data_IF_529813558244
#
_entry.id   IF_529813558244
#
_cell.length_a   1.000
_cell.length_b   1.000
_cell.length_c   1.000
_cell.angle_alpha   90.00
_cell.angle_beta   90.00
_cell.angle_gamma   90.00
#
_symmetry.space_group_name_H-M   'P 1'
#
loop_
_entity.id
_entity.type
_entity.pdbx_description
1 polymer ?
#
# COMPACT_ATOMS: atom_id res chain seq x y z
N UNK A 1 18.30 28.21 32.63
CA UNK A 1 17.08 27.51 33.18
C UNK A 1 16.12 29.16 32.89
N UNK A 2 15.89 29.85 33.20
CA UNK A 2 15.11 31.24 34.00
C UNK A 2 14.55 31.63 32.77
N UNK A 3 15.44 32.38 31.64
CA UNK A 3 14.58 32.31 30.30
C UNK A 3 14.29 31.32 29.71
N UNK A 4 14.33 30.73 29.62
CA UNK A 4 13.64 29.50 29.28
C UNK A 4 12.17 29.33 29.99
N UNK A 5 12.46 28.93 30.90
CA UNK A 5 10.91 28.92 31.49
C UNK A 5 10.09 29.95 31.51
N UNK A 6 10.72 31.34 31.59
CA UNK A 6 9.64 32.91 30.72
C UNK A 6 9.01 32.84 29.54
N UNK A 7 9.94 32.53 28.62
CA UNK A 7 9.59 31.81 27.38
C UNK A 7 8.70 30.75 26.75
N UNK A 8 8.71 29.56 27.83
CA UNK A 8 7.77 28.64 27.71
C UNK A 8 6.63 29.22 28.65
N UNK A 9 6.68 29.93 29.35
CA UNK A 9 5.28 30.67 30.24
C UNK A 9 4.46 31.71 28.98
N UNK A 10 5.30 32.47 28.24
CA UNK A 10 4.89 33.44 27.04
C UNK A 10 4.23 32.60 26.18
N UNK A 11 4.56 31.49 25.96
CA UNK A 11 4.15 30.76 24.80
C UNK A 11 2.88 29.72 25.02
N UNK A 12 2.62 29.65 26.29
CA UNK A 12 1.49 29.00 26.71
C UNK A 12 0.44 29.80 27.27
N UNK A 13 0.95 31.17 27.45
CA UNK A 13 -0.13 32.18 27.69
C UNK A 13 -1.30 32.63 26.50
N UNK A 14 -2.46 32.82 27.42
CA UNK A 14 -3.33 33.49 26.23
C UNK A 14 -2.37 35.17 25.28
N UNK A 15 -3.33 35.41 24.48
CA UNK A 15 -2.89 36.04 23.56
C UNK A 15 -2.79 37.99 24.45
N UNK A 16 -1.87 38.34 24.77
CA UNK A 16 -1.05 39.33 25.28
C UNK A 16 -0.46 40.39 24.83
N UNK A 17 -0.05 41.68 25.06
CA UNK A 17 1.12 42.68 24.42
C UNK A 17 2.14 41.78 24.57
N UNK A 18 2.33 41.46 26.10
CA UNK A 18 4.27 40.62 25.72
C UNK A 18 4.04 39.99 25.11
N UNK A 19 3.50 39.24 24.08
CA UNK A 19 3.29 38.16 23.87
C UNK A 19 3.42 38.86 22.37
N UNK A 20 3.29 39.51 21.96
CA UNK A 20 2.85 40.49 20.68
C UNK A 20 3.90 40.94 20.49
N UNK A 21 4.63 41.54 21.95
CA UNK A 21 5.93 42.07 21.86
C UNK A 21 7.77 41.22 21.54
N UNK A 22 7.36 40.16 22.03
CA UNK A 22 8.25 39.04 21.90
C UNK A 22 8.19 38.63 20.21
N UNK A 23 6.95 38.36 19.50
CA UNK A 23 6.70 38.27 18.43
C UNK A 23 6.65 36.76 17.99
N UNK A 24 5.70 36.25 17.40
CA UNK A 24 5.15 34.67 17.16
C UNK A 24 6.57 34.02 16.26
N UNK A 25 7.15 34.65 15.63
CA UNK A 25 8.04 34.24 14.77
C UNK A 25 9.77 33.89 15.87
N UNK A 26 9.90 34.61 16.98
CA UNK A 26 11.01 34.45 17.69
C UNK A 26 10.79 33.72 18.73
N UNK A 27 9.37 33.21 19.35
CA UNK A 27 9.07 32.19 20.05
C UNK A 27 8.64 30.76 19.71
N UNK A 28 8.41 30.70 17.90
CA UNK A 28 8.91 29.56 17.53
C UNK A 28 9.74 29.45 17.46
N UNK A 29 10.89 29.99 16.58
CA UNK A 29 12.44 29.47 16.29
C UNK A 29 12.82 29.00 17.79
N UNK A 30 12.38 29.77 19.05
CA UNK A 30 13.50 29.11 20.37
C UNK A 30 12.27 28.25 20.76
N UNK A 31 10.92 27.61 20.59
CA UNK A 31 10.64 26.85 20.94
C UNK A 31 10.21 24.97 20.09
N UNK A 32 10.00 25.72 18.99
CA UNK A 32 9.76 24.41 17.89
C UNK A 32 10.85 23.35 17.95
N UNK A 33 12.31 23.77 18.18
CA UNK A 33 13.49 22.74 18.06
C UNK A 33 13.41 21.56 19.01
N UNK A 34 12.40 22.27 20.09
CA UNK A 34 12.50 21.08 21.30
C UNK A 34 11.13 20.84 21.68
N UNK A 35 10.09 21.16 21.39
CA UNK A 35 8.45 21.23 21.80
C UNK A 35 8.05 20.97 20.41
N UNK A 36 8.04 20.71 19.58
CA UNK A 36 7.51 20.57 18.33
C UNK A 36 6.26 19.70 18.59
N UNK A 37 5.18 20.27 18.77
CA UNK A 37 3.74 19.58 18.84
C UNK A 37 3.23 19.36 18.01
N UNK A 38 3.81 17.95 17.39
CA UNK A 38 3.37 17.72 16.42
C UNK A 38 1.92 16.09 17.15
N UNK A 39 0.54 16.70 16.59
CA UNK A 39 -0.08 16.04 17.16
C UNK A 39 -0.16 14.66 16.31
N UNK A 40 0.52 14.92 14.93
CA UNK A 40 0.82 13.27 14.08
C UNK A 40 0.97 12.12 15.19
N UNK A 41 1.93 12.03 16.68
CA UNK A 41 2.35 11.26 17.11
C UNK A 41 1.11 10.60 18.15
N UNK A 42 0.45 11.58 18.43
CA UNK A 42 -0.93 11.15 19.14
C UNK A 42 -2.10 10.57 18.67
N UNK A 43 -2.17 11.28 16.99
CA UNK A 43 -3.14 10.87 16.66
C UNK A 43 -2.75 10.66 14.90
N UNK A 44 -1.64 9.30 14.54
CA UNK A 44 -1.03 8.98 13.27
C UNK A 44 -2.48 9.14 12.43
N UNK A 45 -2.47 9.49 11.33
CA UNK A 45 -3.34 9.93 10.59
C UNK A 45 -3.96 8.75 10.36
N UNK A 46 -5.72 8.52 10.47
CA UNK A 46 -6.40 7.63 10.73
C UNK A 46 -6.35 7.45 9.45
N UNK A 47 -6.73 5.83 9.10
CA UNK A 47 -6.77 5.57 7.63
C UNK A 47 -7.94 5.13 7.28
N UNK A 48 -8.05 6.39 6.20
CA UNK A 48 -10.05 6.53 5.90
C UNK A 48 -10.06 6.13 5.08
N UNK A 49 -10.95 5.07 5.89
CA UNK A 49 -11.20 3.60 4.78
C UNK A 49 -10.95 2.39 5.24
N UNK A 50 -10.78 1.44 3.97
CA UNK A 50 -11.05 0.37 4.49
C UNK A 50 -9.95 -0.04 3.40
N UNK A 51 -8.58 -1.38 3.04
CA UNK A 51 -8.09 -2.08 1.54
C UNK A 51 -8.61 -3.55 1.46
N UNK A 52 -8.06 -4.26 0.31
CA UNK A 52 -8.62 -4.94 0.22
C UNK A 52 -7.75 -5.85 -1.22
N UNK A 53 -6.95 -5.82 -1.43
CA UNK A 53 -6.12 -7.52 -2.42
C UNK A 53 -7.07 -8.21 -2.52
N UNK A 54 -7.61 -8.46 -3.95
CA UNK A 54 -8.04 -9.48 -4.72
C UNK A 54 -6.82 -10.20 -5.55
N UNK A 55 -6.68 -10.61 -5.15
CA UNK A 55 -5.66 -11.99 -6.79
C UNK A 55 -6.29 -13.28 -7.66
N UNK A 56 -5.74 -13.17 -8.61
CA UNK A 56 -6.09 -14.35 -9.30
C UNK A 56 -5.02 -14.74 -9.98
N UNK A 57 -4.58 -16.09 -10.31
CA UNK A 57 -3.63 -17.04 -11.22
C UNK A 57 -3.83 -17.09 -12.47
N UNK A 58 -3.16 -16.87 -13.19
CA UNK A 58 -2.99 -18.34 -14.28
C UNK A 58 -2.11 -19.65 -13.57
N UNK A 59 -2.88 -20.95 -13.95
CA UNK A 59 -2.44 -22.03 -13.88
C UNK A 59 -2.00 -22.87 -15.37
N UNK A 60 -1.08 -23.03 -15.43
CA UNK A 60 -0.42 -23.39 -16.88
C UNK A 60 0.15 -22.68 -17.19
N UNK A 61 0.66 -22.95 -18.79
CA UNK A 61 1.46 -22.19 -19.87
C UNK A 61 0.79 -21.22 -20.74
N UNK A 62 0.35 -19.33 -20.55
CA UNK A 62 -0.31 -19.41 -21.42
C UNK A 62 0.06 -18.83 -22.99
N UNK A 63 1.76 -18.78 -22.84
CA UNK A 63 2.11 -18.46 -24.11
C UNK A 63 1.66 -20.07 -24.83
N UNK A 64 1.97 -20.70 -24.50
CA UNK A 64 1.78 -22.26 -25.09
C UNK A 64 -0.19 -22.73 -25.23
N UNK A 65 -0.66 -21.62 -24.98
CA UNK A 65 -2.49 -22.08 -25.00
C UNK A 65 -2.56 -22.67 -24.10
N UNK A 66 -2.15 -23.37 -22.92
CA UNK A 66 -2.41 -24.16 -21.93
C UNK A 66 -2.69 -23.81 -20.76
N UNK A 67 -3.96 -23.97 -19.79
CA UNK A 67 -3.92 -23.87 -18.65
C UNK A 67 -5.46 -22.63 -18.55
N UNK A 68 -5.48 -22.22 -17.51
CA UNK A 68 -6.82 -21.37 -16.77
C UNK A 68 -6.15 -20.22 -16.22
N UNK A 69 -7.16 -19.14 -16.04
CA UNK A 69 -6.87 -18.20 -15.14
C UNK A 69 -8.53 -18.48 -13.97
N UNK A 70 -7.75 -18.65 -12.69
CA UNK A 70 -8.98 -18.73 -11.90
C UNK A 70 -9.97 -17.41 -11.32
N UNK A 71 -10.56 -17.79 -10.57
CA UNK A 71 -11.48 -16.81 -9.53
C UNK A 71 -10.51 -16.04 -8.54
N UNK A 72 -11.00 -14.80 -8.58
CA UNK A 72 -10.89 -13.57 -7.97
C UNK A 72 -10.67 -14.40 -6.28
N UNK A 73 -9.67 -13.76 -5.52
CA UNK A 73 -9.71 -14.60 -4.12
C UNK A 73 -8.95 -13.41 -3.56
N UNK A 74 -10.10 -12.91 -1.85
CA UNK A 74 -9.40 -11.61 -1.53
C UNK A 74 -8.41 -12.21 -0.64
N UNK A 75 -7.19 -11.90 -0.57
CA UNK A 75 -6.27 -12.22 0.33
C UNK A 75 -6.21 -11.56 1.30
N UNK A 76 -7.04 -10.16 1.53
CA UNK A 76 -6.79 -9.15 2.93
C UNK A 76 -7.58 -9.97 3.63
N UNK A 77 -9.43 -10.74 3.37
CA UNK A 77 -9.67 -10.74 4.31
C UNK A 77 -9.61 -12.33 4.39
N UNK A 78 -8.62 -13.12 3.99
CA UNK A 78 -8.10 -13.94 4.68
C UNK A 78 -6.97 -13.60 5.83
N UNK A 79 -6.38 -12.32 5.82
CA UNK A 79 -5.33 -12.11 6.83
C UNK A 79 -6.68 -11.49 8.28
N UNK A 80 -7.72 -10.67 7.70
CA UNK A 80 -8.43 -10.56 8.67
C UNK A 80 -9.13 -11.50 9.76
N UNK A 81 -9.58 -12.71 9.04
CA UNK A 81 -9.84 -14.07 9.63
C UNK A 81 -8.82 -14.10 11.00
N UNK A 82 -7.48 -14.36 10.20
CA UNK A 82 -6.66 -14.41 11.44
C UNK A 82 -6.09 -13.45 12.26
N UNK A 83 -6.17 -12.25 12.59
CA UNK A 83 -6.26 -11.20 13.32
C UNK A 83 -7.88 -11.42 14.09
N UNK A 84 -8.61 -11.96 14.02
CA UNK A 84 -9.71 -11.64 14.73
C UNK A 84 -9.45 -12.65 16.21
N UNK A 85 -9.19 -11.89 17.46
CA UNK A 85 -9.42 -12.46 18.40
C UNK A 85 -8.02 -12.59 18.72
N UNK A 86 -7.22 -12.30 17.91
CA UNK A 86 -5.39 -11.67 18.59
C UNK A 86 -5.38 -10.66 19.30
N UNK A 87 -4.92 -11.10 20.50
CA UNK A 87 -4.17 -9.61 21.52
C UNK A 87 -3.10 -8.83 20.96
N UNK A 88 -2.28 -9.51 19.94
CA UNK A 88 -1.00 -9.77 19.68
C UNK A 88 -0.99 -9.93 18.19
N UNK A 89 -1.25 -9.53 17.17
CA UNK A 89 -1.52 -10.47 15.70
C UNK A 89 -0.32 -9.69 15.14
N UNK A 90 0.61 -11.17 14.58
CA UNK A 90 1.58 -11.40 13.91
C UNK A 90 1.80 -10.24 12.98
N UNK A 91 2.75 -9.12 12.52
CA UNK A 91 2.60 -8.26 11.19
C UNK A 91 2.34 -8.89 9.79
N UNK A 92 2.33 -10.01 9.46
CA UNK A 92 2.02 -10.93 8.45
C UNK A 92 0.61 -10.96 8.43
N UNK A 93 -0.21 -10.93 9.37
CA UNK A 93 -1.93 -10.72 9.37
C UNK A 93 -1.75 -8.69 8.36
N UNK A 94 -0.95 -8.30 8.66
CA UNK A 94 -1.54 -6.63 8.02
C UNK A 94 -0.74 -6.15 6.52
N UNK A 95 0.39 -7.25 6.29
CA UNK A 95 1.02 -7.05 5.15
C UNK A 95 0.17 -6.84 3.61
N UNK A 96 -0.65 -7.64 3.48
CA UNK A 96 -1.36 -7.37 2.16
C UNK A 96 -2.05 -5.67 2.31
N UNK A 97 -2.81 -5.63 3.59
CA UNK A 97 -3.55 -4.34 3.77
C UNK A 97 -2.55 -3.29 3.25
N UNK A 98 -1.83 -3.37 4.14
CA UNK A 98 -0.02 -2.54 4.01
C UNK A 98 0.29 -1.82 2.74
N UNK A 99 0.75 -3.42 2.15
CA UNK A 99 0.96 -3.13 0.26
C UNK A 99 -0.46 -2.67 -0.51
N UNK A 100 -1.61 -2.68 0.11
CA UNK A 100 -2.44 -2.05 -0.99
C UNK A 100 -2.69 -1.11 -0.82
N UNK A 101 -2.90 -0.29 0.87
CA UNK A 101 -2.80 0.59 1.05
C UNK A 101 -1.25 2.24 -0.10
N UNK A 102 -0.75 1.42 0.27
CA UNK A 102 0.75 2.09 -0.23
C UNK A 102 0.57 1.85 -1.71
N UNK A 103 -0.15 1.12 -2.10
CA UNK A 103 -0.50 1.08 -4.01
C UNK A 103 -1.44 2.21 -4.31
N UNK A 104 -2.48 2.29 -3.25
CA UNK A 104 -3.84 3.16 -3.57
C UNK A 104 -2.68 4.42 -3.46
N UNK A 105 -1.85 4.72 -2.46
CA UNK A 105 -1.31 5.81 -2.11
C UNK A 105 -0.13 6.67 -3.03
N UNK A 106 0.00 5.59 -3.95
CA UNK A 106 1.19 5.53 -5.19
C UNK A 106 0.30 5.97 -6.34
N UNK A 107 -0.84 5.22 -7.01
CA UNK A 107 -1.53 5.56 -8.25
C UNK A 107 -1.76 7.09 -8.91
N UNK A 108 -2.41 7.83 -7.30
CA UNK A 108 -2.74 9.02 -8.00
C UNK A 108 -2.15 10.04 -8.29
N UNK A 109 -0.30 9.57 -7.80
CA UNK A 109 0.65 10.69 -7.81
C UNK A 109 1.68 9.97 -9.74
N UNK A 110 1.17 9.21 -10.17
CA UNK A 110 1.13 8.82 -11.79
C UNK A 110 0.58 9.11 -12.58
N UNK A 111 1.25 9.51 -13.56
CA UNK A 111 0.60 10.38 -14.72
C UNK A 111 -0.62 9.56 -15.53
N UNK A 112 -1.11 10.18 -16.53
CA UNK A 112 -2.55 9.16 -17.29
C UNK A 112 -1.78 7.97 -18.06
N UNK A 113 -0.39 8.66 -18.49
CA UNK A 113 0.50 7.55 -19.45
C UNK A 113 0.67 6.41 -18.63
N UNK A 114 1.71 6.63 -17.85
CA UNK A 114 2.00 5.94 -16.64
C UNK A 114 0.68 4.95 -15.75
N UNK A 115 -0.37 5.33 -15.79
CA UNK A 115 -1.72 4.68 -15.02
C UNK A 115 -2.65 3.75 -16.38
N UNK A 116 -2.34 4.05 -17.42
CA UNK A 116 -2.57 2.90 -18.31
C UNK A 116 -1.13 1.93 -18.81
N UNK A 117 -0.42 2.04 -18.10
CA UNK A 117 1.28 1.12 -18.21
C UNK A 117 0.64 0.49 -17.31
N UNK A 118 0.67 0.48 -16.17
CA UNK A 118 -0.02 -0.33 -15.05
C UNK A 118 -0.48 -1.76 -15.44
N UNK A 119 -1.36 -0.62 -15.87
CA UNK A 119 -3.22 -1.58 -16.26
C UNK A 119 -2.43 -2.60 -17.35
N UNK A 120 -1.65 -2.84 -17.71
CA UNK A 120 -0.51 -3.53 -19.02
C UNK A 120 -0.03 -4.55 -18.73
N UNK A 121 0.37 -6.00 -19.51
CA UNK A 121 0.72 -7.12 -18.65
C UNK A 121 2.04 -7.09 -18.86
N UNK A 122 3.30 -7.24 -17.72
CA UNK A 122 4.15 -7.35 -17.56
C UNK A 122 4.80 -8.72 -17.32
N UNK A 123 4.91 -9.75 -18.51
CA UNK A 123 5.44 -11.05 -18.66
C UNK A 123 6.61 -11.39 -18.36
N UNK A 124 7.32 -10.79 -17.19
CA UNK A 124 8.85 -11.18 -17.49
C UNK A 124 9.63 -10.30 -16.59
N UNK A 125 10.48 -10.99 -15.69
CA UNK A 125 11.31 -9.93 -14.96
C UNK A 125 12.41 -9.67 -16.00
N UNK A 126 13.01 -8.72 -15.91
CA UNK A 126 14.06 -8.14 -16.97
C UNK A 126 15.54 -8.52 -16.53
N UNK A 127 15.50 -9.46 -15.36
CA UNK A 127 16.59 -10.26 -15.48
C UNK A 127 16.95 -11.53 -15.91
N UNK A 128 15.24 -12.12 -16.72
CA UNK A 128 15.13 -13.50 -16.98
C UNK A 128 15.22 -13.29 -18.58
N UNK A 129 14.46 -12.23 -19.49
CA UNK A 129 13.95 -12.04 -20.42
C UNK A 129 14.10 -10.35 -21.10
N UNK A 130 15.29 -10.12 -22.17
CA UNK A 130 16.00 -9.07 -21.87
C UNK A 130 15.17 -8.19 -23.38
N UNK A 131 14.14 -9.39 -23.61
CA UNK A 131 12.97 -8.68 -24.98
C UNK A 131 11.71 -8.35 -24.18
N UNK A 132 11.80 -8.61 -22.82
CA UNK A 132 10.68 -8.47 -22.21
C UNK A 132 9.81 -6.74 -21.41
N UNK A 133 8.96 -6.30 -21.61
CA UNK A 133 8.43 -4.99 -21.49
C UNK A 133 8.90 -4.77 -19.63
N UNK A 134 9.21 -3.51 -19.54
CA UNK A 134 10.08 -3.55 -18.50
C UNK A 134 9.29 -2.33 -17.99
N UNK A 135 8.46 -2.41 -16.65
CA UNK A 135 7.30 -1.76 -16.19
C UNK A 135 8.43 -0.14 -15.84
N UNK A 136 9.55 -0.44 -15.57
CA UNK A 136 9.89 1.03 -14.69
C UNK A 136 10.75 2.19 -16.00
N UNK A 137 10.96 1.30 -16.67
CA UNK A 137 11.51 1.72 -17.95
C UNK A 137 10.47 2.49 -18.90
N UNK A 138 9.25 1.82 -19.12
CA UNK A 138 8.10 2.58 -19.26
C UNK A 138 7.42 3.10 -18.90
N UNK A 139 7.68 3.63 -17.45
CA UNK A 139 7.22 4.43 -16.33
C UNK A 139 7.79 5.79 -16.33
N UNK A 140 9.02 5.49 -16.65
CA UNK A 140 10.06 6.25 -16.59
C UNK A 140 9.93 7.31 -17.73
N UNK A 141 10.35 6.64 -18.83
CA UNK A 141 9.72 7.14 -20.13
C UNK A 141 8.64 7.90 -20.61
N UNK A 142 7.25 7.78 -19.66
CA UNK A 142 6.25 7.66 -19.91
C UNK A 142 6.28 9.52 -19.11
N UNK A 143 6.97 9.27 -18.43
CA UNK A 143 6.92 10.82 -16.94
C UNK A 143 7.84 11.80 -17.92
N UNK A 144 6.90 12.26 -18.78
CA UNK A 144 7.34 13.58 -20.18
C UNK A 144 6.57 14.86 -19.27
N UNK A 145 5.58 15.11 -18.37
CA UNK A 145 5.06 15.36 -17.76
C UNK A 145 6.00 16.16 -16.23
N UNK A 146 6.89 15.65 -15.71
CA UNK A 146 7.43 15.06 -14.50
C UNK A 146 6.41 15.06 -13.40
N UNK A 147 5.12 14.47 -13.52
CA UNK A 147 4.01 14.65 -12.71
C UNK A 147 4.82 13.32 -11.45
N UNK A 148 5.36 12.52 -11.97
CA UNK A 148 5.60 11.59 -10.95
C UNK A 148 6.97 12.05 -10.43
N UNK A 149 7.75 11.97 -9.38
CA UNK A 149 9.20 11.99 -9.38
C UNK A 149 9.46 10.74 -9.18
N UNK A 150 11.29 10.96 -9.62
CA UNK A 150 11.71 9.06 -10.15
C UNK A 150 11.47 8.01 -8.48
N UNK A 151 11.37 9.03 -7.59
CA UNK A 151 11.45 8.13 -6.36
C UNK A 151 10.16 7.49 -6.20
N UNK A 152 9.41 8.53 -6.74
CA UNK A 152 7.30 8.11 -6.76
C UNK A 152 7.77 6.67 -8.12
N UNK A 153 8.06 6.83 -8.77
CA UNK A 153 8.18 5.49 -9.62
C UNK A 153 8.59 4.53 -9.06
N UNK A 154 10.10 4.79 -8.52
CA UNK A 154 10.56 3.53 -7.59
C UNK A 154 10.06 3.05 -6.23
N UNK A 155 9.07 3.79 -5.67
CA UNK A 155 8.34 3.06 -4.60
C UNK A 155 7.13 2.11 -4.99
N UNK A 156 6.97 3.02 -6.38
CA UNK A 156 5.36 2.00 -7.11
C UNK A 156 6.19 0.38 -7.33
N UNK A 157 7.27 0.59 -7.98
CA UNK A 157 7.75 -0.82 -8.65
C UNK A 157 8.18 -1.56 -7.72
N UNK A 158 8.94 -1.21 -5.82
CA UNK A 158 9.27 -1.64 -5.11
C UNK A 158 7.43 -2.51 -4.49
N UNK A 159 6.50 -1.72 -4.47
CA UNK A 159 5.21 -1.99 -4.19
C UNK A 159 4.81 -2.83 -4.77
N UNK A 160 4.79 -2.82 -6.31
CA UNK A 160 4.33 -3.99 -7.11
C UNK A 160 5.08 -5.09 -7.22
N UNK A 161 6.71 -5.27 -6.83
CA UNK A 161 7.24 -6.40 -6.84
C UNK A 161 6.79 -6.90 -5.55
N UNK A 162 7.23 -6.14 -4.31
CA UNK A 162 6.38 -7.11 -2.89
C UNK A 162 5.25 -7.79 -3.18
N UNK A 163 3.71 -6.94 -3.54
CA UNK A 163 2.99 -7.38 -3.91
C UNK A 163 2.70 -8.29 -4.41
N UNK A 164 3.82 -9.02 -5.74
CA UNK A 164 3.73 -9.81 -6.56
C UNK A 164 3.87 -11.23 -5.94
N UNK A 165 4.98 -10.70 -5.37
CA UNK A 165 6.00 -11.86 -4.33
C UNK A 165 4.95 -12.34 -3.24
N UNK A 166 4.21 -11.74 -2.46
CA UNK A 166 3.37 -12.11 -1.52
C UNK A 166 1.87 -12.37 -2.45
N UNK A 167 1.52 -12.22 -3.04
CA UNK A 167 0.45 -12.89 -3.73
C UNK A 167 0.42 -14.14 -4.54
N UNK A 168 2.01 -14.45 -4.72
CA UNK A 168 2.61 -15.79 -5.33
C UNK A 168 2.75 -16.89 -4.15
N UNK A 169 2.90 -16.37 -2.94
CA UNK A 169 2.84 -17.45 -1.65
C UNK A 169 1.54 -17.97 -1.33
N UNK A 170 0.79 -16.59 -1.35
CA UNK A 170 -0.99 -16.95 -1.66
C UNK A 170 -1.41 -17.86 -2.66
N UNK A 171 -1.01 -17.49 -4.16
CA UNK A 171 -1.62 -17.89 -5.07
C UNK A 171 -0.94 -19.51 -5.10
N UNK A 172 0.62 -19.67 -4.93
CA UNK A 172 0.91 -21.28 -5.02
C UNK A 172 0.14 -21.75 -3.36
N UNK A 173 -0.06 -21.39 -1.95
CA UNK A 173 -0.69 -21.95 -1.39
C UNK A 173 -1.89 -22.93 -1.61
N UNK A 174 -2.62 -21.54 -2.49
CA UNK A 174 -4.09 -21.98 -2.48
C UNK A 174 -3.96 -22.48 -4.17
N UNK A 175 -3.27 -22.60 -4.93
CA UNK A 175 -3.72 -23.58 -6.29
C UNK A 175 -2.68 -24.57 -6.53
N UNK A 176 -1.15 -24.23 -5.91
CA UNK A 176 -0.10 -25.12 -5.98
C UNK A 176 0.51 -24.53 -7.07
N UNK A 177 1.66 -25.28 -7.43
CA UNK A 177 2.98 -25.19 -8.46
C UNK A 177 3.05 -24.46 -9.55
N UNK A 178 1.55 -24.94 -9.96
CA UNK A 178 1.64 -24.74 -11.28
C UNK A 178 1.05 -23.13 -11.90
N UNK A 179 1.25 -22.40 -11.06
CA UNK A 179 1.10 -21.00 -10.67
C UNK A 179 2.13 -20.19 -11.86
N UNK A 180 1.81 -19.56 -12.72
CA UNK A 180 3.08 -19.05 -13.72
C UNK A 180 3.24 -17.52 -14.11
N UNK A 181 1.77 -16.82 -13.84
CA UNK A 181 1.10 -15.53 -13.99
C UNK A 181 0.19 -15.28 -12.46
N UNK A 182 0.12 -13.78 -12.23
CA UNK A 182 -0.87 -13.24 -11.49
C UNK A 182 -1.32 -12.12 -12.02
N UNK A 183 -2.62 -11.97 -11.93
CA UNK A 183 -2.88 -10.76 -11.47
C UNK A 183 -4.30 -9.84 -10.47
N UNK A 184 -3.42 -9.36 -9.57
CA UNK A 184 -3.84 -8.16 -8.69
C UNK A 184 -4.69 -7.31 -9.14
N UNK A 185 -5.77 -6.70 -7.89
CA UNK A 185 -6.75 -5.76 -7.41
C UNK A 185 -6.84 -5.41 -6.46
N UNK A 186 -6.57 -3.74 -6.59
CA UNK A 186 -5.97 -3.37 -5.00
C UNK A 186 -7.71 -2.69 -4.81
N UNK A 187 -8.04 -2.47 -3.99
CA UNK A 187 -9.90 -2.55 -4.08
C UNK A 187 -9.30 -1.05 -1.99
N UNK A 188 -10.05 0.38 -2.70
CA UNK A 188 -10.14 1.01 -1.29
C UNK A 188 -11.37 1.25 -1.08
N UNK A 189 -11.74 1.54 -0.27
CA UNK A 189 -13.52 1.92 -0.01
C UNK A 189 -13.45 3.19 1.04
N UNK A 190 -14.41 4.16 0.63
CA UNK A 190 -14.06 5.78 1.52
C UNK A 190 -15.42 5.04 3.10
N UNK A 191 -14.51 6.00 3.96
CA UNK A 191 -15.70 6.01 5.17
C UNK A 191 -16.89 7.56 4.80
N UNK A 192 -18.00 6.74 4.66
CA UNK A 192 -19.54 7.40 4.25
C UNK A 192 -19.27 8.66 4.91
N UNK A 193 -19.69 9.90 3.99
CA UNK A 193 -19.94 10.73 4.87
C UNK A 193 -20.81 11.48 6.11
N UNK A 194 -20.29 12.13 6.87
CA UNK A 194 -21.33 12.18 8.27
C UNK A 194 -22.38 12.18 8.40
N UNK A 195 -23.08 12.77 7.23
CA UNK A 195 -24.77 13.50 6.83
C UNK A 195 -25.11 11.54 6.72
N UNK A 196 -24.32 11.26 6.51
CA UNK A 196 -25.33 9.21 6.37
C UNK A 196 -24.93 8.03 6.96
N UNK A 197 -24.39 8.63 8.19
CA UNK A 197 -23.63 7.67 8.74
C UNK A 197 -24.63 6.90 9.65
N UNK A 198 -25.80 7.33 9.76
CA UNK A 198 -26.55 6.10 10.48
C UNK A 198 -27.65 5.63 9.52
N UNK A 199 -27.18 5.68 8.16
CA UNK A 199 -28.19 5.21 7.27
C UNK A 199 -26.97 4.09 6.47
N UNK A 200 -26.23 4.49 6.06
CA UNK A 200 -25.13 3.69 5.83
C UNK A 200 -24.00 3.02 6.48
N UNK A 201 -23.72 1.80 6.28
CA UNK A 201 -23.34 0.80 7.40
C UNK A 201 -21.52 0.94 6.31
N UNK A 202 -20.09 0.94 7.11
CA UNK A 202 -19.34 1.49 6.83
C UNK A 202 -18.89 0.12 5.62
N UNK A 203 -19.08 -1.08 6.39
CA UNK A 203 -19.44 -2.38 5.87
C UNK A 203 -19.92 -3.08 4.67
N UNK A 204 -20.85 -2.13 4.25
CA UNK A 204 -21.95 -2.24 2.82
C UNK A 204 -21.24 -1.29 1.80
N UNK A 205 -19.96 -0.61 2.05
CA UNK A 205 -19.84 0.13 0.89
C UNK A 205 -19.16 -0.65 0.67
N UNK A 206 -19.29 -0.74 -0.92
CA UNK A 206 -18.59 -1.49 -2.00
C UNK A 206 -17.06 -0.67 -2.28
N UNK A 207 -16.33 -1.62 -2.49
CA UNK A 207 -14.73 -1.33 -2.85
C UNK A 207 -14.74 -0.77 -3.94
N UNK A 208 -13.98 0.31 -4.47
CA UNK A 208 -13.65 1.02 -5.57
C UNK A 208 -11.60 0.24 -6.20
N UNK A 209 -12.01 -0.52 -7.44
CA UNK A 209 -10.68 -1.36 -7.32
C UNK A 209 -9.73 -0.46 -8.61
N UNK A 210 -8.71 -0.60 -8.38
CA UNK A 210 -7.51 -0.50 -9.15
C UNK A 210 -7.49 -1.89 -9.37
N UNK A 211 -6.98 -1.74 -10.95
CA UNK A 211 -6.59 -2.93 -12.02
C UNK A 211 -5.36 -2.44 -12.62
N UNK A 212 -4.42 -3.94 -12.41
CA UNK A 212 -3.29 -4.03 -12.76
C UNK A 212 -3.42 -5.04 -13.59
N UNK A 213 -1.87 -4.93 -14.75
CA UNK A 213 -2.37 -6.22 -15.76
C UNK A 213 -1.79 -7.02 -15.06
N UNK A 214 -1.32 -8.27 -15.92
CA UNK A 214 -0.63 -9.60 -15.52
C UNK A 214 0.62 -9.15 -14.98
N UNK A 215 1.26 -10.37 -13.87
CA UNK A 215 2.34 -10.24 -14.17
C UNK A 215 3.18 -11.64 -13.86
N UNK A 216 4.54 -11.73 -13.81
CA UNK A 216 5.09 -13.00 -13.77
C UNK A 216 5.23 -13.72 -12.49
N UNK A 217 4.77 -14.82 -11.93
CA UNK A 217 4.86 -15.72 -10.69
C UNK A 217 5.98 -15.41 -10.21
N UNK A 218 6.38 -15.13 -8.92
CA UNK A 218 7.93 -14.96 -8.17
C UNK A 218 7.83 -15.54 -7.17
N UNK A 219 8.04 -17.09 -7.11
CA UNK A 219 7.99 -18.44 -6.50
C UNK A 219 9.17 -17.96 -5.30
N UNK A 220 8.40 -18.27 -4.22
CA UNK A 220 9.93 -18.40 -3.08
C UNK A 220 10.24 -19.73 -3.15
N UNK A 221 11.34 -19.49 -2.54
CA UNK A 221 12.19 -20.58 -2.09
C UNK A 221 11.16 -21.51 -1.48
N UNK A 222 11.79 -23.35 -1.72
CA UNK A 222 10.78 -24.20 -1.12
C UNK A 222 10.98 -24.01 0.67
N UNK A 223 11.37 -23.88 1.25
CA UNK A 223 11.13 -23.34 2.82
C UNK A 223 10.36 -22.17 3.02
N UNK A 224 10.39 -21.36 2.63
CA UNK A 224 9.98 -20.27 2.65
C UNK A 224 7.97 -20.68 2.21
N UNK A 225 8.56 -21.15 1.24
CA UNK A 225 6.61 -21.63 0.61
C UNK A 225 6.16 -22.26 2.16
N UNK A 226 6.93 -23.62 2.18
CA UNK A 226 6.50 -24.64 2.96
C UNK A 226 6.13 -23.78 4.52
N UNK A 227 7.33 -22.75 5.13
CA UNK A 227 6.68 -21.80 6.02
C UNK A 227 5.37 -20.90 6.08
N UNK A 228 5.20 -20.47 4.80
CA UNK A 228 3.66 -19.53 4.33
C UNK A 228 2.84 -20.70 4.25
N UNK A 229 2.67 -21.76 3.99
CA UNK A 229 1.91 -23.13 3.86
C UNK A 229 1.49 -23.36 5.47
N UNK A 230 2.67 -23.32 6.16
CA UNK A 230 2.10 -23.27 7.21
C UNK A 230 1.01 -22.12 8.35
N UNK A 231 1.74 -20.75 7.84
CA UNK A 231 1.31 -19.54 8.17
C UNK A 231 -0.36 -19.83 7.56
N UNK A 232 -0.94 -20.12 6.25
CA UNK A 232 -2.09 -20.32 6.02
C UNK A 232 -2.97 -21.35 6.15
N UNK A 233 -2.63 -22.35 6.75
CA UNK A 233 -3.11 -23.46 6.85
C UNK A 233 -3.68 -24.29 6.00
N UNK A 234 -2.71 -25.82 5.78
CA UNK A 234 -3.29 -26.37 4.31
C UNK A 234 -4.65 -26.42 4.41
N UNK A 235 -5.33 -26.21 3.29
CA UNK A 235 -6.28 -27.11 3.16
C UNK A 235 -6.04 -28.85 2.87
#
# INVERSE_FOLDING_TARGET
>A
MAVHSILLMIWVMPDNPLRATVGPDRLRSYINPYFEQSWSIFAPLPLRGGENVLIRAYVGNRKAGTGKATDWYDITAKEDERIKYLLNPSRIHSATRRLGSDMNSLLPDLNKDQRLLVQGDYLGLPQTDPGNMDLGKDLLKANTDGSAAPETIAAYLRTDQMLTRFATLYATARWGEGVTELQFRVGHRLVPNYDVRNDVNFLDVAFTYSRFGWREAMPANGDAQAAFDGYVGKR
#
